data_IF_060022513429
#
_entry.id   IF_060022513429
#
_cell.length_a   1.000
_cell.length_b   1.000
_cell.length_c   1.000
_cell.angle_alpha   90.00
_cell.angle_beta   90.00
_cell.angle_gamma   90.00
#
_symmetry.space_group_name_H-M   'P 1'
#
loop_
_entity.id
_entity.type
_entity.pdbx_description
1 polymer ?
#
# COMPACT_ATOMS: atom_id res chain seq x y z
N UNK A 1 -33.41 -10.31 15.51
CA UNK A 1 -32.08 -10.18 16.52
C UNK A 1 -30.63 -11.39 15.60
N UNK A 2 -30.71 -10.16 14.45
CA UNK A 2 -29.36 -10.58 13.54
C UNK A 2 -27.73 -10.26 14.28
N UNK A 3 -27.69 -11.96 14.57
CA UNK A 3 -26.39 -11.72 15.25
C UNK A 3 -24.96 -11.40 14.13
N UNK A 4 -25.28 -10.34 14.42
CA UNK A 4 -24.07 -9.82 13.41
C UNK A 4 -22.63 -10.23 13.83
N UNK A 5 -21.73 -11.25 13.11
CA UNK A 5 -20.60 -11.63 13.26
C UNK A 5 -20.19 -10.40 13.86
N UNK A 6 -19.04 -10.58 15.43
CA UNK A 6 -18.31 -9.67 15.98
C UNK A 6 -17.52 -9.86 15.36
N UNK A 7 -17.08 -8.77 14.34
CA UNK A 7 -16.06 -8.39 13.35
C UNK A 7 -15.18 -7.91 14.36
N UNK A 8 -13.88 -8.32 14.30
CA UNK A 8 -12.71 -8.00 14.82
C UNK A 8 -12.40 -6.58 14.29
N UNK A 9 -12.50 -5.39 15.55
CA UNK A 9 -12.36 -4.05 15.10
C UNK A 9 -10.84 -4.10 15.23
N UNK A 10 -10.20 -3.07 14.18
CA UNK A 10 -8.38 -2.96 14.63
C UNK A 10 -8.71 -1.88 16.02
N UNK A 11 -7.53 -2.01 16.39
CA UNK A 11 -7.38 -1.11 17.75
C UNK A 11 -6.31 -0.66 17.97
N UNK A 12 -6.91 0.41 16.86
CA UNK A 12 -6.36 1.98 16.61
C UNK A 12 -6.60 2.91 18.10
N UNK A 13 -7.24 2.82 18.53
CA UNK A 13 -6.46 3.43 20.30
C UNK A 13 -5.24 2.67 20.69
N UNK A 14 -4.97 1.39 20.79
CA UNK A 14 -4.37 0.91 21.18
C UNK A 14 -2.99 1.04 20.84
N UNK A 15 -3.36 0.92 19.35
CA UNK A 15 -2.18 1.51 18.61
C UNK A 15 -1.34 3.02 18.72
N UNK A 16 -2.52 3.70 18.65
CA UNK A 16 -1.82 5.00 19.05
C UNK A 16 -0.77 5.11 20.59
N UNK A 17 -1.74 4.94 21.56
CA UNK A 17 -1.28 4.34 23.20
C UNK A 17 -0.18 3.62 23.23
N UNK A 18 0.28 3.02 22.84
CA UNK A 18 1.64 2.94 21.97
C UNK A 18 2.69 3.32 21.34
N UNK A 19 2.30 3.95 20.89
CA UNK A 19 3.45 4.68 19.82
C UNK A 19 3.65 5.65 20.79
N UNK A 20 2.45 6.55 21.02
CA UNK A 20 2.86 7.78 21.93
C UNK A 20 4.10 7.21 23.53
N UNK A 21 3.93 6.15 23.90
CA UNK A 21 4.56 5.38 24.96
C UNK A 21 6.27 5.44 24.23
N UNK A 22 6.12 5.25 22.85
CA UNK A 22 7.50 4.77 22.53
C UNK A 22 7.86 5.84 21.90
N UNK A 23 7.71 6.68 21.28
CA UNK A 23 7.83 7.92 20.75
C UNK A 23 7.35 9.53 21.31
N UNK A 24 7.29 9.51 22.11
CA UNK A 24 6.83 10.75 23.18
C UNK A 24 6.54 12.20 22.02
N UNK A 25 7.99 12.01 21.02
CA UNK A 25 8.08 13.04 20.02
C UNK A 25 7.40 13.26 19.04
N UNK A 26 5.99 12.49 18.98
CA UNK A 26 5.17 12.32 18.18
C UNK A 26 4.12 12.87 18.33
N UNK A 27 3.38 13.28 17.42
CA UNK A 27 2.25 13.54 17.25
C UNK A 27 0.99 12.49 17.29
N UNK A 28 0.37 12.97 18.08
CA UNK A 28 -0.66 11.85 18.42
C UNK A 28 -2.19 12.06 17.45
N UNK A 29 -2.28 13.35 17.24
CA UNK A 29 -3.06 13.68 16.42
C UNK A 29 -2.61 13.20 14.43
N UNK A 30 -1.41 13.74 14.81
CA UNK A 30 -0.88 13.66 13.14
C UNK A 30 -0.69 11.97 13.00
N UNK A 31 0.17 11.10 14.04
CA UNK A 31 -0.36 10.01 13.62
C UNK A 31 -1.59 9.24 13.38
N UNK A 32 -2.81 9.66 13.88
CA UNK A 32 -4.08 9.36 13.77
C UNK A 32 -4.83 9.70 12.23
N UNK A 33 -4.27 10.91 11.95
CA UNK A 33 -4.60 11.30 10.27
C UNK A 33 -3.59 10.56 9.27
N UNK A 34 -2.71 10.07 9.36
CA UNK A 34 -1.86 9.57 8.99
C UNK A 34 -2.16 8.11 8.66
N UNK A 35 -2.98 7.92 9.70
CA UNK A 35 -3.44 6.22 10.38
C UNK A 35 -4.55 6.49 8.98
N UNK A 36 -5.52 7.12 9.48
CA UNK A 36 -6.98 7.02 9.02
C UNK A 36 -6.54 7.28 7.14
N UNK A 37 -5.34 8.03 6.74
CA UNK A 37 -5.22 7.96 5.27
C UNK A 37 -4.47 6.62 4.63
N UNK A 38 -3.52 5.61 5.59
CA UNK A 38 -2.51 5.14 5.37
C UNK A 38 -4.03 3.78 5.06
N UNK A 39 -4.77 3.58 6.08
CA UNK A 39 -5.84 2.53 5.90
C UNK A 39 -6.65 2.39 4.75
N UNK A 40 -7.17 2.89 3.91
CA UNK A 40 -7.58 2.31 2.55
C UNK A 40 -6.57 1.49 1.60
N UNK A 41 -5.17 1.61 1.55
CA UNK A 41 -4.79 1.35 0.75
C UNK A 41 -3.62 -0.10 1.70
N UNK A 42 -3.69 -0.02 2.61
CA UNK A 42 -3.11 -1.60 3.59
C UNK A 42 -3.92 -1.85 4.55
N UNK A 43 -3.68 -3.41 4.64
CA UNK A 43 -4.07 -4.01 5.96
C UNK A 43 -4.21 -3.61 7.11
N UNK A 44 -4.27 -3.89 8.27
CA UNK A 44 -4.63 -3.77 9.46
C UNK A 44 -2.98 -4.25 10.26
N UNK A 45 -2.52 -5.78 9.37
CA UNK A 45 -1.33 -6.05 10.04
C UNK A 45 -0.03 -5.38 9.25
N UNK A 46 -0.42 -5.06 8.28
CA UNK A 46 0.86 -4.40 7.13
C UNK A 46 0.96 -2.93 8.38
N UNK A 47 -0.09 -2.33 8.21
CA UNK A 47 -0.20 -1.32 9.41
C UNK A 47 0.49 -1.24 10.47
N UNK A 48 0.29 -2.12 11.16
CA UNK A 48 1.25 -2.34 12.31
C UNK A 48 2.47 -2.88 12.47
N UNK A 49 3.03 -3.78 11.22
CA UNK A 49 4.21 -3.98 11.28
C UNK A 49 4.99 -2.38 10.62
N UNK A 50 4.69 -1.82 9.66
CA UNK A 50 5.08 -0.56 9.88
C UNK A 50 5.24 0.22 10.58
N UNK A 51 4.50 0.93 11.46
CA UNK A 51 4.28 1.31 12.71
C UNK A 51 5.27 0.64 13.49
N UNK A 52 5.45 -0.49 13.62
CA UNK A 52 6.40 -1.02 15.06
C UNK A 52 7.96 -0.59 14.12
N UNK A 53 8.14 -0.80 13.09
CA UNK A 53 9.52 -0.22 12.03
C UNK A 53 9.64 1.10 12.20
N UNK A 54 8.69 1.82 12.36
CA UNK A 54 8.84 3.33 12.37
C UNK A 54 9.23 3.84 13.75
N UNK A 55 8.30 3.02 14.84
CA UNK A 55 8.66 3.67 16.37
C UNK A 55 10.10 3.07 16.46
N UNK A 56 10.57 1.60 15.72
CA UNK A 56 12.01 1.72 16.18
C UNK A 56 13.58 2.19 15.77
N UNK A 57 12.77 2.92 14.37
CA UNK A 57 13.79 4.04 14.51
C UNK A 57 14.01 5.65 14.55
N UNK A 58 14.72 5.79 14.67
CA UNK A 58 14.74 7.07 16.01
C UNK A 58 14.61 7.94 15.15
N UNK A 59 15.14 8.21 13.41
CA UNK A 59 14.74 9.25 12.60
C UNK A 59 13.55 9.09 11.66
N UNK A 60 12.56 8.16 11.94
CA UNK A 60 11.17 8.13 11.18
C UNK A 60 10.49 9.28 11.96
N UNK A 61 9.25 9.74 11.03
CA UNK A 61 8.12 10.23 11.39
C UNK A 61 6.92 9.73 11.44
N UNK A 62 5.67 10.38 11.67
CA UNK A 62 4.48 9.78 11.28
C UNK A 62 4.35 9.81 9.94
N UNK A 63 4.40 10.44 9.14
CA UNK A 63 4.43 11.32 7.85
C UNK A 63 4.82 9.57 7.22
N UNK A 64 5.94 9.07 7.48
CA UNK A 64 6.68 8.39 6.34
C UNK A 64 6.24 6.94 6.32
N UNK A 65 4.80 6.75 7.47
CA UNK A 65 4.40 5.63 6.97
C UNK A 65 3.07 5.93 5.69
N UNK A 66 2.93 6.79 4.84
CA UNK A 66 2.61 7.07 3.99
C UNK A 66 3.26 6.65 2.39
N UNK A 67 4.28 7.33 3.11
CA UNK A 67 5.68 6.60 1.90
C UNK A 67 5.85 5.46 1.53
N UNK A 68 5.38 4.03 2.52
CA UNK A 68 5.55 2.57 2.47
C UNK A 68 3.88 2.20 1.85
N UNK A 69 3.33 2.99 1.44
CA UNK A 69 1.99 2.71 0.62
C UNK A 69 2.60 2.34 -0.35
N UNK A 70 1.85 0.63 -0.79
CA UNK A 70 2.04 0.84 -2.16
C UNK A 70 1.59 1.50 -3.13
N UNK A 71 2.09 1.75 -4.06
CA UNK A 71 1.78 2.69 -5.55
C UNK A 71 0.40 1.71 -6.11
N UNK A 72 -0.32 2.36 -6.53
CA UNK A 72 -1.60 1.77 -7.16
C UNK A 72 -0.88 0.71 -8.65
N UNK A 73 -0.07 1.75 -9.16
CA UNK A 73 0.12 1.39 -10.27
C UNK A 73 1.66 0.11 -10.43
N UNK A 74 1.82 -0.18 -8.90
CA UNK A 74 2.84 -1.55 -8.86
C UNK A 74 2.10 -2.54 -8.67
N UNK A 75 1.09 -2.44 -8.63
CA UNK A 75 -0.02 -3.64 -8.08
C UNK A 75 -0.40 -4.18 -9.45
N UNK A 76 -0.73 -3.39 -10.44
CA UNK A 76 -1.10 -3.65 -11.95
C UNK A 76 -0.01 -4.18 -12.87
N UNK A 77 1.25 -4.45 -12.31
CA UNK A 77 1.51 -5.51 -13.09
C UNK A 77 2.11 -6.46 -12.94
N UNK A 78 1.04 -7.28 -13.27
CA UNK A 78 0.66 -8.69 -13.71
C UNK A 78 1.75 -8.51 -14.69
N UNK A 79 3.01 -9.61 -14.92
CA UNK A 79 3.35 -9.42 -15.91
C UNK A 79 2.23 -9.86 -17.09
N UNK A 80 2.47 -9.26 -18.49
CA UNK A 80 1.64 -9.74 -19.20
C UNK A 80 1.91 -11.76 -19.44
N UNK A 81 0.43 -12.10 -19.57
CA UNK A 81 0.71 -13.56 -19.95
C UNK A 81 1.61 -13.85 -21.15
N UNK A 82 2.15 -14.80 -21.70
CA UNK A 82 3.12 -15.35 -23.14
C UNK A 82 2.02 -15.09 -24.07
N UNK A 83 0.88 -15.06 -23.84
CA UNK A 83 -0.27 -14.64 -25.58
C UNK A 83 -0.20 -13.18 -25.27
N UNK A 84 0.17 -12.65 -24.85
CA UNK A 84 -0.18 -10.76 -24.60
C UNK A 84 1.48 -10.81 -25.73
N UNK A 85 2.63 -11.27 -25.07
CA UNK A 85 3.48 -11.41 -25.60
C UNK A 85 3.35 -11.37 -27.17
N UNK A 86 3.30 -12.42 -27.41
CA UNK A 86 2.88 -12.80 -29.03
C UNK A 86 2.10 -12.38 -29.54
N UNK A 87 1.02 -11.76 -29.24
CA UNK A 87 0.31 -11.13 -30.02
C UNK A 87 0.94 -9.66 -30.10
N UNK A 88 1.55 -8.90 -29.09
CA UNK A 88 2.18 -8.06 -29.69
C UNK A 88 3.30 -7.90 -31.01
N UNK A 89 4.20 -8.94 -30.91
CA UNK A 89 5.24 -9.45 -31.80
C UNK A 89 4.25 -9.41 -32.72
N UNK A 90 3.56 -10.20 -32.90
CA UNK A 90 2.54 -10.20 -34.35
C UNK A 90 2.27 -8.60 -35.02
N UNK A 91 1.14 -7.84 -33.78
CA UNK A 91 0.87 -6.78 -34.33
C UNK A 91 2.06 -5.77 -34.83
N UNK A 92 3.48 -6.16 -34.02
CA UNK A 92 4.91 -5.51 -34.97
C UNK A 92 5.18 -5.76 -36.15
N UNK A 93 5.07 -6.96 -36.24
CA UNK A 93 5.41 -7.40 -37.56
C UNK A 93 4.86 -6.98 -38.68
N UNK A 94 3.71 -6.90 -38.28
CA UNK A 94 1.96 -6.70 -39.18
C UNK A 94 2.89 -5.28 -39.95
N UNK A 95 3.04 -4.60 -38.54
CA UNK A 95 3.06 -3.18 -39.27
C UNK A 95 4.16 -2.36 -40.13
N UNK A 96 5.36 -3.08 -39.75
CA UNK A 96 6.58 -3.36 -40.08
C UNK A 96 6.61 -3.69 -41.99
N UNK A 97 5.46 -4.56 -42.03
CA UNK A 97 5.26 -5.73 -43.25
C UNK A 97 4.74 -4.79 -44.26
N UNK A 98 3.93 -3.58 -43.47
CA UNK A 98 3.15 -3.00 -44.57
C UNK A 98 3.65 -1.22 -44.66
N UNK A 99 4.58 -0.99 -44.28
CA UNK A 99 5.13 -0.33 -44.91
C UNK A 99 6.34 -0.14 -46.08
N UNK A 100 6.04 -1.59 -46.28
CA UNK A 100 7.23 -1.87 -47.89
C UNK A 100 6.60 -2.38 -48.77
N UNK A 101 5.24 -1.61 -48.75
CA UNK A 101 4.66 -1.70 -49.91
C UNK A 101 4.27 -0.37 -49.98
N UNK A 102 4.46 0.51 -50.97
CA UNK A 102 4.12 1.43 -51.77
C UNK A 102 5.51 1.64 -53.08
#
# INVERSE_FOLDING_TARGET
MTDEPDVPRPATAHLLALAAACRPDWSADQLRDVLAQARPAMSWSRVLVTVAQLIADPRAEPPDLLAQVPEAWRQTRRPPGPETYTRGAAAVRAALHHTDTD
#
